data_IF_850559824398
#
_entry.id   IF_850559824398
#
_cell.length_a   1.000
_cell.length_b   1.000
_cell.length_c   1.000
_cell.angle_alpha   90.00
_cell.angle_beta   90.00
_cell.angle_gamma   90.00
#
_symmetry.space_group_name_H-M   'P 1'
#
loop_
_entity.id
_entity.type
_entity.pdbx_description
1 polymer ?
#
# COMPACT_ATOMS: atom_id res chain seq x y z
N UNK A 1 -47.31 -74.31 14.97
CA UNK A 1 -47.08 -72.96 16.49
C UNK A 1 -46.48 -71.67 15.72
N UNK A 2 -47.65 -71.17 16.02
CA UNK A 2 -47.43 -69.55 14.73
C UNK A 2 -46.58 -68.49 16.23
N UNK A 3 -45.74 -67.78 16.13
CA UNK A 3 -45.38 -66.75 17.30
C UNK A 3 -46.39 -65.30 17.00
N UNK A 4 -46.94 -65.34 18.35
CA UNK A 4 -47.33 -64.40 18.99
C UNK A 4 -46.92 -62.84 19.12
N UNK A 5 -46.76 -61.67 18.15
CA UNK A 5 -45.84 -61.04 18.42
C UNK A 5 -46.37 -59.85 19.64
N UNK A 6 -45.32 -59.56 20.55
CA UNK A 6 -45.17 -59.15 21.71
C UNK A 6 -45.90 -57.70 21.27
N UNK A 7 -46.70 -57.29 22.53
CA UNK A 7 -47.46 -56.00 22.85
C UNK A 7 -46.72 -54.63 22.66
N UNK A 8 -46.95 -53.57 21.96
CA UNK A 8 -46.26 -52.77 22.03
C UNK A 8 -46.04 -51.90 23.27
N UNK A 9 -44.99 -51.80 23.72
CA UNK A 9 -44.66 -51.00 25.04
C UNK A 9 -44.79 -49.16 24.70
N UNK A 10 -45.95 -49.07 25.22
CA UNK A 10 -46.30 -47.64 25.34
C UNK A 10 -45.34 -47.13 25.96
N UNK A 11 -44.88 -46.16 25.15
CA UNK A 11 -43.86 -45.06 25.73
C UNK A 11 -44.73 -44.05 26.11
N UNK A 12 -44.48 -43.70 27.67
CA UNK A 12 -45.02 -42.99 28.16
C UNK A 12 -44.23 -41.39 27.97
N UNK A 13 -44.53 -40.92 27.10
CA UNK A 13 -43.80 -39.35 26.89
C UNK A 13 -44.96 -38.33 27.09
N UNK A 14 -44.91 -38.12 28.61
CA UNK A 14 -44.94 -36.72 28.98
C UNK A 14 -44.87 -36.02 27.80
N UNK A 15 -46.10 -35.15 27.71
CA UNK A 15 -46.64 -33.67 26.39
C UNK A 15 -45.73 -32.69 26.86
N UNK A 16 -44.24 -32.85 25.90
CA UNK A 16 -43.32 -31.51 26.18
C UNK A 16 -44.54 -30.47 25.29
N UNK A 17 -44.35 -29.27 26.60
CA UNK A 17 -44.70 -27.92 26.44
C UNK A 17 -44.11 -27.40 25.30
N UNK A 18 -45.15 -27.09 24.07
CA UNK A 18 -45.13 -26.21 23.04
C UNK A 18 -44.55 -24.99 23.58
N UNK A 19 -44.41 -24.45 24.69
CA UNK A 19 -43.57 -23.54 25.01
C UNK A 19 -42.22 -23.78 25.28
N UNK A 20 -41.41 -24.87 25.45
CA UNK A 20 -40.58 -25.60 25.66
C UNK A 20 -39.83 -25.78 24.03
N UNK A 21 -40.30 -25.73 23.31
CA UNK A 21 -40.22 -26.00 21.18
C UNK A 21 -40.20 -25.05 20.64
N UNK A 22 -40.99 -23.57 21.30
CA UNK A 22 -40.96 -22.49 20.54
C UNK A 22 -40.14 -21.14 21.33
N UNK A 23 -39.37 -21.80 22.42
CA UNK A 23 -38.54 -20.79 23.23
C UNK A 23 -37.04 -20.99 22.26
N UNK A 24 -36.50 -20.63 21.80
CA UNK A 24 -35.50 -20.85 21.11
C UNK A 24 -34.27 -21.29 22.61
N UNK A 25 -33.99 -22.22 22.81
CA UNK A 25 -33.47 -22.90 24.09
C UNK A 25 -31.65 -22.27 23.88
N UNK A 26 -31.02 -21.16 23.75
CA UNK A 26 -29.82 -20.58 23.81
C UNK A 26 -29.51 -19.17 23.38
N UNK A 27 -30.38 -18.45 23.92
CA UNK A 27 -30.01 -16.72 23.62
C UNK A 27 -30.39 -16.11 24.93
N UNK A 28 -31.18 -16.72 26.32
CA UNK A 28 -30.95 -16.07 27.36
C UNK A 28 -30.12 -16.38 28.05
N UNK A 29 -29.47 -15.43 28.58
CA UNK A 29 -28.14 -16.00 29.78
C UNK A 29 -28.79 -16.69 31.21
N UNK A 30 -27.85 -17.35 32.08
CA UNK A 30 -28.69 -17.17 33.68
C UNK A 30 -29.54 -15.72 33.73
N UNK A 31 -29.80 -15.69 35.33
CA UNK A 31 -30.33 -14.56 35.45
C UNK A 31 -29.05 -13.87 36.11
N UNK A 32 -28.80 -12.96 36.26
CA UNK A 32 -27.45 -11.99 36.82
C UNK A 32 -27.21 -11.94 36.05
N UNK A 33 -26.64 -12.26 34.55
CA UNK A 33 -25.80 -12.66 33.43
C UNK A 33 -26.08 -11.75 32.50
N UNK A 34 -25.14 -10.44 32.40
CA UNK A 34 -25.18 -9.85 30.43
C UNK A 34 -23.97 -9.55 30.10
N UNK A 35 -24.59 -10.07 28.88
CA UNK A 35 -23.69 -10.37 27.48
C UNK A 35 -23.80 -9.02 26.42
N UNK A 36 -22.09 -8.58 26.53
CA UNK A 36 -22.18 -7.90 25.38
C UNK A 36 -20.92 -7.73 24.32
N UNK A 37 -21.47 -7.75 23.10
CA UNK A 37 -20.43 -7.63 21.60
C UNK A 37 -20.28 -6.29 21.14
N UNK A 38 -18.89 -6.01 21.67
CA UNK A 38 -18.40 -4.91 21.17
C UNK A 38 -16.91 -5.27 20.28
N UNK A 39 -16.96 -4.39 19.25
CA UNK A 39 -15.45 -4.66 18.00
C UNK A 39 -14.27 -3.52 18.49
N UNK A 40 -13.41 -3.72 19.21
CA UNK A 40 -12.20 -3.57 19.38
C UNK A 40 -11.49 -2.60 17.63
N UNK A 41 -11.09 -1.64 18.04
CA UNK A 41 -10.58 -0.88 16.66
C UNK A 41 -8.82 -1.29 16.58
N UNK A 42 -8.41 -2.27 16.00
CA UNK A 42 -6.95 -2.16 15.63
C UNK A 42 -5.85 -1.72 14.73
N UNK A 43 -6.35 0.21 15.14
CA UNK A 43 -5.95 0.89 13.70
C UNK A 43 -4.46 0.80 13.54
N UNK A 44 -4.05 1.53 14.83
CA UNK A 44 -2.63 1.37 15.44
C UNK A 44 -1.34 1.15 14.45
N UNK A 45 -1.13 -0.29 13.89
CA UNK A 45 -0.18 -0.67 13.22
C UNK A 45 -0.80 -0.34 11.64
N UNK A 46 -2.02 -0.54 11.34
CA UNK A 46 -1.97 -0.61 9.97
C UNK A 46 -2.47 1.41 9.47
N UNK A 47 -2.77 1.87 10.13
CA UNK A 47 -2.14 3.69 10.05
C UNK A 47 -0.29 3.22 9.92
N UNK A 48 -0.15 2.72 10.73
CA UNK A 48 1.57 2.77 10.49
C UNK A 48 1.93 2.07 8.69
N UNK A 49 1.60 1.08 8.42
CA UNK A 49 1.65 0.68 7.13
C UNK A 49 1.34 1.29 6.29
N UNK A 50 -0.16 2.25 6.47
CA UNK A 50 -0.59 2.91 5.35
C UNK A 50 0.61 4.06 4.84
N UNK A 51 0.74 4.41 5.84
CA UNK A 51 2.02 5.96 5.86
C UNK A 51 3.14 5.08 5.55
N UNK A 52 3.55 4.45 6.07
CA UNK A 52 4.81 3.46 5.03
C UNK A 52 4.69 3.16 3.72
N UNK A 53 3.19 3.01 3.02
CA UNK A 53 3.44 2.16 1.81
C UNK A 53 3.02 4.08 1.12
N UNK A 54 2.09 4.83 1.73
CA UNK A 54 2.51 6.18 0.84
C UNK A 54 3.76 6.90 0.48
N UNK A 55 4.71 6.48 1.83
CA UNK A 55 5.44 7.18 1.40
C UNK A 55 6.84 6.06 0.68
N UNK A 56 6.52 4.74 0.66
CA UNK A 56 7.32 3.99 -0.48
C UNK A 56 6.53 4.14 -1.44
N UNK A 57 5.49 4.62 -2.03
CA UNK A 57 4.70 5.08 -3.36
C UNK A 57 5.20 5.83 -3.92
N UNK A 58 5.68 7.57 -3.19
CA UNK A 58 6.06 8.56 -3.38
C UNK A 58 7.61 8.76 -3.70
N UNK A 59 8.33 7.57 -3.14
CA UNK A 59 9.39 7.71 -3.35
C UNK A 59 10.19 6.81 -4.67
N UNK A 60 9.15 5.84 -5.06
CA UNK A 60 9.24 5.32 -6.32
C UNK A 60 8.60 6.28 -6.99
N UNK A 61 7.79 6.89 -7.31
CA UNK A 61 7.47 7.86 -8.12
C UNK A 61 8.30 8.65 -8.57
N UNK A 62 9.18 9.33 -7.11
CA UNK A 62 10.44 10.47 -7.68
C UNK A 62 11.61 9.72 -8.09
N UNK A 63 11.57 8.39 -8.80
CA UNK A 63 12.96 7.45 -9.39
C UNK A 63 12.32 6.85 -10.19
N UNK A 64 11.09 7.08 -10.79
CA UNK A 64 10.66 5.96 -11.59
C UNK A 64 11.02 6.36 -13.11
N UNK A 65 11.85 7.34 -13.65
CA UNK A 65 12.27 8.33 -14.11
C UNK A 65 13.86 8.10 -13.85
N UNK A 66 14.53 7.36 -15.40
CA UNK A 66 15.87 7.24 -15.01
C UNK A 66 16.58 7.90 -16.84
N UNK A 67 17.48 8.28 -17.10
CA UNK A 67 17.91 8.86 -18.10
C UNK A 67 19.06 8.05 -18.86
N UNK A 68 19.04 7.17 -19.61
CA UNK A 68 19.59 6.22 -20.06
C UNK A 68 20.40 6.97 -21.11
N UNK A 69 21.86 6.41 -21.61
CA UNK A 69 22.66 6.84 -22.43
C UNK A 69 22.18 6.42 -23.71
N UNK A 70 21.75 7.23 -24.77
CA UNK A 70 21.49 6.64 -25.88
C UNK A 70 22.08 6.44 -27.15
N UNK A 71 22.75 7.53 -27.74
CA UNK A 71 24.08 8.06 -28.26
C UNK A 71 24.71 9.20 -28.35
N UNK A 72 25.90 9.02 -28.64
CA UNK A 72 26.76 10.26 -28.76
C UNK A 72 27.24 10.46 -30.52
N UNK A 73 27.63 11.51 -30.73
CA UNK A 73 27.49 12.66 -32.44
C UNK A 73 29.06 13.32 -31.87
N UNK A 74 29.46 13.14 -33.01
CA UNK A 74 30.83 14.42 -32.82
C UNK A 74 30.91 15.01 -34.37
N UNK A 75 30.74 16.16 -34.35
CA UNK A 75 30.83 16.93 -35.35
C UNK A 75 32.03 18.02 -35.42
N UNK A 76 32.98 18.38 -36.68
CA UNK A 76 34.02 19.37 -36.59
C UNK A 76 33.10 20.67 -37.31
N UNK A 77 33.18 21.96 -37.23
CA UNK A 77 32.42 22.60 -38.06
C UNK A 77 33.38 23.98 -37.71
N UNK A 78 33.20 24.98 -38.68
CA UNK A 78 33.98 26.49 -38.64
C UNK A 78 32.46 27.14 -38.62
N UNK A 79 32.32 28.50 -37.79
CA UNK A 79 31.28 29.46 -37.70
C UNK A 79 32.19 30.43 -38.08
N UNK A 80 31.53 31.37 -39.66
CA UNK A 80 32.00 32.35 -39.82
C UNK A 80 31.81 33.20 -38.89
N UNK A 81 32.15 34.75 -38.88
CA UNK A 81 32.05 36.09 -38.52
C UNK A 81 30.00 36.50 -39.26
N UNK A 82 29.90 37.25 -38.42
CA UNK A 82 28.29 37.30 -38.70
C UNK A 82 27.34 36.15 -39.01
N UNK A 83 28.14 34.90 -38.72
CA UNK A 83 27.21 33.61 -38.86
C UNK A 83 26.60 33.00 -37.54
N UNK A 84 25.56 32.21 -37.92
CA UNK A 84 25.12 31.33 -36.85
C UNK A 84 24.47 30.32 -37.72
N UNK A 85 25.13 29.00 -36.64
CA UNK A 85 25.51 27.65 -37.24
C UNK A 85 23.92 26.83 -36.81
N UNK A 86 23.47 26.33 -37.40
CA UNK A 86 22.31 25.87 -36.75
C UNK A 86 22.71 24.21 -36.98
N UNK A 87 22.38 23.04 -35.82
CA UNK A 87 22.29 21.91 -35.49
C UNK A 87 21.11 21.09 -35.07
N UNK A 88 20.29 20.81 -35.78
CA UNK A 88 18.88 20.35 -35.93
C UNK A 88 18.53 18.97 -35.03
N UNK A 89 17.60 18.62 -33.77
CA UNK A 89 17.90 17.51 -32.87
C UNK A 89 16.25 17.27 -33.04
N UNK A 90 15.81 16.28 -33.12
CA UNK A 90 14.10 15.33 -32.74
C UNK A 90 14.65 14.81 -31.16
N UNK A 91 13.64 15.58 -30.60
CA UNK A 91 13.68 15.24 -28.96
C UNK A 91 12.21 14.85 -28.94
N UNK A 92 12.24 13.53 -27.88
CA UNK A 92 11.34 13.40 -27.15
C UNK A 92 11.07 14.24 -26.28
N UNK A 93 9.90 14.41 -25.13
CA UNK A 93 9.67 15.32 -23.99
C UNK A 93 10.55 14.86 -23.32
N UNK A 94 10.91 15.01 -22.42
CA UNK A 94 12.16 14.77 -21.18
C UNK A 94 13.16 14.08 -21.53
N UNK A 95 14.06 13.82 -22.71
CA UNK A 95 14.81 13.90 -23.54
C UNK A 95 16.21 14.52 -23.06
N UNK A 96 17.42 14.39 -22.70
CA UNK A 96 18.28 15.61 -22.31
C UNK A 96 19.25 15.37 -23.67
N UNK A 97 19.44 16.28 -24.05
CA UNK A 97 20.98 16.73 -24.95
C UNK A 97 22.20 17.51 -23.77
N UNK A 98 23.07 16.98 -24.00
CA UNK A 98 24.01 17.18 -23.15
C UNK A 98 25.01 17.61 -24.85
N UNK A 99 25.51 19.24 -24.65
CA UNK A 99 26.56 19.13 -25.86
C UNK A 99 27.75 19.95 -25.11
N UNK A 100 29.03 19.38 -25.26
CA UNK A 100 30.66 19.39 -25.15
C UNK A 100 31.08 19.77 -25.69
N UNK A 101 31.79 21.35 -26.17
CA UNK A 101 32.58 21.88 -27.25
C UNK A 101 33.74 22.95 -26.88
N UNK A 102 34.41 22.12 -27.49
CA UNK A 102 35.95 23.23 -27.49
C UNK A 102 35.78 24.32 -28.80
N UNK A 103 36.11 25.70 -28.47
CA UNK A 103 35.76 26.43 -29.48
C UNK A 103 37.46 26.94 -29.95
N UNK A 104 38.15 27.03 -31.00
CA UNK A 104 39.37 27.71 -31.42
C UNK A 104 39.21 28.64 -32.07
N UNK A 105 40.01 29.92 -32.54
CA UNK A 105 39.80 31.18 -33.43
C UNK A 105 39.21 32.30 -32.32
N UNK A 106 39.62 33.40 -32.61
CA UNK A 106 39.35 34.56 -31.95
C UNK A 106 39.64 34.58 -30.95
N UNK A 107 38.07 34.87 -29.48
CA UNK A 107 38.17 35.10 -28.41
C UNK A 107 37.62 34.06 -27.63
N UNK A 108 37.91 32.36 -28.56
CA UNK A 108 37.45 30.73 -27.80
C UNK A 108 35.81 31.15 -27.24
N UNK A 109 35.29 32.31 -27.65
CA UNK A 109 33.58 31.85 -27.40
C UNK A 109 32.41 31.68 -28.28
N UNK A 110 31.48 31.36 -27.76
CA UNK A 110 30.51 31.65 -28.94
C UNK A 110 29.05 31.42 -28.10
N UNK A 111 28.04 32.04 -28.56
CA UNK A 111 26.92 32.23 -28.05
C UNK A 111 25.74 30.84 -28.70
N UNK A 112 25.32 30.32 -27.73
CA UNK A 112 24.68 29.04 -27.53
C UNK A 112 23.20 28.94 -27.16
N UNK A 113 22.55 28.99 -28.33
CA UNK A 113 20.59 28.74 -27.36
C UNK A 113 20.20 28.09 -28.63
N UNK A 114 18.92 27.19 -28.13
CA UNK A 114 18.06 26.35 -28.26
C UNK A 114 16.27 27.41 -28.62
N UNK A 115 16.04 26.98 -30.17
CA UNK A 115 14.86 27.32 -30.86
C UNK A 115 14.21 25.84 -30.98
N UNK A 116 12.84 26.53 -30.79
CA UNK A 116 11.97 25.30 -31.17
C UNK A 116 11.30 25.31 -32.43
N UNK A 117 11.67 24.44 -33.35
CA UNK A 117 11.56 24.84 -35.14
C UNK A 117 10.03 25.26 -35.18
N UNK A 118 8.93 24.62 -34.42
CA UNK A 118 7.70 24.55 -34.37
C UNK A 118 7.19 26.13 -33.95
N UNK A 119 7.60 26.89 -32.93
CA UNK A 119 7.08 28.01 -32.45
C UNK A 119 7.86 29.41 -33.42
N UNK A 120 9.44 28.83 -33.54
CA UNK A 120 10.19 29.73 -33.97
C UNK A 120 10.88 30.25 -33.07
N UNK A 121 10.31 30.34 -31.55
CA UNK A 121 10.98 30.76 -29.95
C UNK A 121 12.19 30.39 -29.37
N UNK A 122 12.88 30.94 -29.08
CA UNK A 122 14.06 30.22 -28.39
C UNK A 122 13.64 30.19 -26.85
N UNK A 123 13.74 28.23 -26.98
CA UNK A 123 13.08 27.81 -25.46
C UNK A 123 14.11 27.80 -24.65
N UNK A 124 15.40 28.16 -24.78
CA UNK A 124 16.73 28.07 -23.56
C UNK A 124 17.91 29.05 -24.19
N UNK A 125 18.34 30.15 -23.97
CA UNK A 125 19.77 30.23 -24.51
C UNK A 125 20.81 31.00 -22.85
N UNK A 126 21.72 30.19 -23.42
CA UNK A 126 22.99 30.11 -22.45
C UNK A 126 23.60 30.88 -22.75
N UNK A 127 23.50 32.00 -23.77
CA UNK A 127 24.48 33.10 -23.78
C UNK A 127 25.38 32.77 -24.35
N UNK A 128 26.60 33.72 -24.58
CA UNK A 128 28.08 33.71 -24.99
C UNK A 128 28.46 33.03 -23.96
N UNK A 129 29.29 31.78 -24.16
CA UNK A 129 30.26 31.27 -23.46
C UNK A 129 31.85 30.86 -24.01
N UNK A 130 32.60 30.74 -23.14
CA UNK A 130 33.75 30.31 -23.33
C UNK A 130 34.29 28.87 -22.77
N UNK A 131 35.54 28.81 -23.85
CA UNK A 131 35.87 26.81 -24.15
C UNK A 131 36.77 27.01 -22.83
N UNK A 132 36.78 25.92 -22.29
CA UNK A 132 35.66 24.78 -22.51
C UNK A 132 34.23 24.81 -22.71
N UNK A 133 33.10 24.51 -22.79
CA UNK A 133 31.81 24.36 -23.05
C UNK A 133 31.03 22.95 -22.86
N UNK A 134 30.12 23.54 -21.79
CA UNK A 134 29.46 22.13 -21.39
C UNK A 134 27.86 22.79 -20.86
N UNK A 135 27.19 22.12 -21.69
CA UNK A 135 25.48 22.81 -21.63
C UNK A 135 24.45 21.22 -21.34
N UNK A 136 23.64 21.67 -21.03
CA UNK A 136 22.55 20.44 -20.97
C UNK A 136 21.61 21.11 -21.26
N UNK A 137 20.20 20.12 -21.98
CA UNK A 137 19.16 20.93 -22.28
C UNK A 137 18.29 19.58 -22.21
N UNK A 138 16.87 20.23 -21.57
CA UNK A 138 16.09 19.30 -21.39
C UNK A 138 14.79 19.57 -22.29
N UNK A 139 14.32 18.52 -23.56
CA UNK A 139 13.59 19.08 -24.09
C UNK A 139 11.77 19.20 -23.38
N UNK A 140 11.17 20.07 -23.42
CA UNK A 140 10.17 20.17 -22.64
C UNK A 140 8.80 19.70 -23.14
N UNK A 141 8.58 19.50 -24.61
CA UNK A 141 7.70 18.59 -25.37
C UNK A 141 8.29 17.66 -26.15
N UNK A 142 7.73 16.70 -27.17
CA UNK A 142 7.89 16.27 -28.43
C UNK A 142 8.24 17.27 -29.69
N UNK A 143 9.39 17.42 -30.33
CA UNK A 143 9.63 18.25 -31.26
C UNK A 143 10.90 18.25 -32.21
N UNK A 144 11.03 19.22 -32.73
CA UNK A 144 12.26 19.32 -33.64
C UNK A 144 12.67 20.53 -32.69
N UNK A 145 13.98 20.68 -32.52
CA UNK A 145 14.88 21.41 -31.41
C UNK A 145 15.78 22.24 -32.56
N UNK A 146 16.24 23.12 -32.88
CA UNK A 146 17.84 23.80 -33.22
C UNK A 146 18.56 24.47 -32.57
N UNK A 147 19.64 23.80 -32.32
CA UNK A 147 20.94 24.61 -31.29
C UNK A 147 21.78 25.56 -32.76
N UNK A 148 21.64 26.59 -32.11
CA UNK A 148 22.37 27.36 -32.78
C UNK A 148 23.56 27.81 -31.82
N UNK A 149 24.60 27.32 -32.86
CA UNK A 149 26.07 28.23 -32.56
C UNK A 149 26.44 29.64 -33.15
N UNK A 150 26.39 30.51 -32.66
CA UNK A 150 26.24 31.46 -33.00
C UNK A 150 27.24 32.61 -32.62
N UNK A 151 27.91 33.29 -33.78
CA UNK A 151 29.52 33.86 -34.09
C UNK A 151 29.38 35.76 -34.55
N UNK A 152 27.13 35.86 -34.44
CA UNK A 152 26.96 37.44 -35.24
C UNK A 152 28.05 38.73 -34.41
N UNK A 153 28.32 38.12 -32.92
CA UNK A 153 28.97 39.11 -32.67
C UNK A 153 30.54 39.77 -32.91
N UNK A 154 30.69 38.63 -33.56
CA UNK A 154 32.27 38.76 -34.17
C UNK A 154 32.00 39.10 -35.54
N UNK A 155 33.05 40.23 -35.55
CA UNK A 155 33.59 41.21 -36.80
C UNK A 155 34.14 40.65 -38.13
N UNK A 156 35.09 39.73 -37.73
CA UNK A 156 36.17 39.25 -38.21
C UNK A 156 36.79 37.92 -37.82
N UNK A 157 36.87 37.24 -36.93
CA UNK A 157 37.76 36.25 -36.40
C UNK A 157 36.25 34.86 -36.45
N UNK A 158 36.60 34.15 -37.54
CA UNK A 158 35.89 32.68 -37.54
C UNK A 158 35.95 31.95 -36.36
N UNK A 159 35.30 30.92 -35.92
CA UNK A 159 35.60 30.10 -34.92
C UNK A 159 35.28 28.58 -35.03
N UNK A 160 36.42 27.98 -35.18
CA UNK A 160 36.28 25.99 -35.42
C UNK A 160 35.73 25.67 -34.18
N UNK A 161 34.46 24.91 -34.03
CA UNK A 161 34.01 24.12 -32.91
C UNK A 161 34.55 22.33 -33.62
N UNK A 162 34.68 22.06 -31.95
CA UNK A 162 34.64 20.47 -32.10
C UNK A 162 33.87 20.26 -30.79
N UNK A 163 32.80 19.32 -30.99
CA UNK A 163 31.25 19.19 -30.49
C UNK A 163 31.23 18.03 -30.81
N UNK A 164 30.93 17.67 -29.20
CA UNK A 164 30.50 16.23 -28.68
C UNK A 164 29.32 16.29 -28.15
N UNK A 165 27.93 15.95 -29.21
CA UNK A 165 26.86 15.89 -28.27
C UNK A 165 26.70 14.58 -27.51
N UNK A 166 25.65 14.27 -26.41
CA UNK A 166 25.25 13.38 -26.26
C UNK A 166 23.75 13.21 -25.71
N UNK A 167 22.85 12.33 -26.31
CA UNK A 167 21.73 11.92 -25.83
C UNK A 167 21.49 11.07 -24.74
N UNK A 168 21.15 11.35 -24.13
CA UNK A 168 19.79 10.59 -22.76
C UNK A 168 18.38 10.28 -22.85
N UNK A 169 17.86 9.35 -22.77
CA UNK A 169 16.62 8.94 -22.92
C UNK A 169 15.67 8.82 -21.89
N UNK A 170 14.68 9.26 -21.41
CA UNK A 170 13.81 8.83 -20.53
C UNK A 170 13.39 7.38 -20.78
N UNK A 171 13.98 6.70 -19.85
CA UNK A 171 13.17 5.20 -19.77
C UNK A 171 13.05 4.94 -18.29
N UNK A 172 11.92 4.00 -18.55
CA UNK A 172 11.10 3.77 -17.14
C UNK A 172 12.58 2.78 -16.34
N UNK A 173 12.69 3.71 -14.67
CA UNK A 173 13.30 2.72 -13.68
C UNK A 173 12.46 1.53 -13.09
N UNK A 174 12.47 0.15 -13.59
CA UNK A 174 12.33 -0.23 -13.48
C UNK A 174 11.87 -0.99 -11.86
N UNK A 175 12.94 -0.48 -11.14
CA UNK A 175 12.97 -0.94 -9.47
C UNK A 175 12.21 0.63 -8.75
N UNK A 176 12.41 1.54 -9.09
CA UNK A 176 10.91 2.84 -8.93
C UNK A 176 9.34 2.54 -9.33
N UNK A 177 9.14 1.82 -10.09
CA UNK A 177 7.93 0.95 -10.48
C UNK A 177 7.70 -0.18 -9.61
N UNK A 178 8.62 -0.98 -9.31
CA UNK A 178 7.93 -2.33 -8.10
C UNK A 178 7.99 -1.29 -7.05
N UNK A 179 8.40 -0.69 -6.83
CA UNK A 179 8.35 0.26 -5.41
C UNK A 179 7.15 1.18 -5.17
N UNK A 180 6.51 1.65 -6.71
CA UNK A 180 5.53 2.51 -6.55
C UNK A 180 4.04 1.36 -6.30
N UNK A 181 4.23 0.75 -6.98
CA UNK A 181 3.27 -0.63 -7.21
C UNK A 181 3.07 -1.39 -5.57
N UNK A 182 4.17 -1.73 -5.60
CA UNK A 182 4.31 -2.21 -3.85
C UNK A 182 3.79 -1.26 -2.82
N UNK A 183 4.02 -0.59 -2.70
CA UNK A 183 3.59 0.72 -1.86
C UNK A 183 2.07 0.95 -2.34
N UNK A 184 1.78 1.16 -3.27
CA UNK A 184 -0.37 1.38 -3.72
C UNK A 184 -0.14 -0.16 -3.09
N UNK A 185 -0.06 -1.62 -3.20
CA UNK A 185 -0.81 -2.53 -2.89
C UNK A 185 -0.47 -2.31 -1.38
N UNK A 186 0.17 -2.20 -0.68
CA UNK A 186 0.56 -2.11 0.74
C UNK A 186 -0.90 -0.93 1.31
N UNK A 187 -1.55 0.05 0.29
CA UNK A 187 -2.43 1.35 0.72
C UNK A 187 -3.47 0.41 0.85
N UNK A 188 -3.56 -0.12 -0.10
CA UNK A 188 -5.19 -1.02 -0.55
C UNK A 188 -5.07 -1.81 1.08
N UNK A 189 -4.16 -2.87 0.87
CA UNK A 189 -3.98 -3.88 1.75
C UNK A 189 -4.62 -3.58 3.00
N UNK A 190 -4.07 -2.72 3.37
CA UNK A 190 -3.90 -1.76 5.01
C UNK A 190 -5.41 -0.86 5.02
N UNK A 191 -5.68 -0.31 4.21
CA UNK A 191 -7.31 -0.17 4.14
C UNK A 191 -8.47 -1.09 4.24
N UNK A 192 -8.11 -2.26 4.08
CA UNK A 192 -9.30 -3.41 3.23
C UNK A 192 -9.33 -3.95 5.15
N UNK A 193 -7.95 -3.87 5.86
CA UNK A 193 -7.92 -4.63 6.72
C UNK A 193 -7.94 -3.38 7.98
N UNK A 194 -8.27 -2.48 7.97
CA UNK A 194 -8.73 -1.09 8.60
C UNK A 194 -10.36 -1.61 8.74
N UNK A 195 -11.27 -1.29 7.28
CA UNK A 195 -12.47 -1.39 7.57
C UNK A 195 -12.99 -3.36 7.63
N UNK A 196 -12.29 -3.67 8.26
CA UNK A 196 -12.35 -5.59 8.18
C UNK A 196 -12.03 -5.82 10.10
N UNK A 197 -10.73 -5.40 10.68
CA UNK A 197 -10.06 -5.45 11.28
C UNK A 197 -10.14 -4.87 12.95
N UNK A 198 -12.05 -5.00 12.86
CA UNK A 198 -12.79 -4.75 13.91
C UNK A 198 -13.03 -6.35 14.75
N UNK A 199 -12.13 -6.02 15.99
CA UNK A 199 -11.75 -7.22 16.18
C UNK A 199 -13.02 -7.69 17.44
N UNK A 200 -14.26 -8.68 16.96
CA UNK A 200 -15.02 -8.94 18.35
C UNK A 200 -14.59 -9.38 19.49
N UNK A 201 -14.90 -8.28 20.56
CA UNK A 201 -14.66 -8.44 21.64
C UNK A 201 -16.21 -8.89 22.24
N UNK A 202 -16.27 -10.55 23.36
CA UNK A 202 -17.05 -10.34 24.06
C UNK A 202 -17.01 -10.58 25.37
N UNK A 203 -18.19 -9.53 25.87
CA UNK A 203 -17.69 -9.61 27.53
C UNK A 203 -19.03 -9.68 28.24
N UNK A 204 -18.65 -10.39 29.13
CA UNK A 204 -19.88 -11.31 30.02
C UNK A 204 -19.61 -10.30 31.58
N UNK A 205 -20.83 -9.42 32.33
CA UNK A 205 -20.89 -9.30 33.26
C UNK A 205 -21.47 -10.00 34.03
N UNK A 206 -21.31 -10.21 35.39
CA UNK A 206 -21.82 -11.30 36.35
C UNK A 206 -21.41 -10.31 37.47
N UNK A 207 -22.53 -9.91 38.42
CA UNK A 207 -22.80 -8.64 39.35
C UNK A 207 -21.23 -7.79 39.11
N UNK A 208 -20.41 -7.89 39.65
CA UNK A 208 -19.29 -6.77 40.01
C UNK A 208 -18.01 -7.33 38.83
N UNK A 209 -17.90 -8.79 38.78
CA UNK A 209 -16.95 -9.20 37.42
C UNK A 209 -16.87 -9.13 36.27
N UNK A 210 -16.40 -8.29 35.66
CA UNK A 210 -16.32 -8.61 34.52
C UNK A 210 -15.12 -9.11 33.03
N UNK A 211 -15.74 -10.04 32.21
CA UNK A 211 -15.05 -11.39 31.84
C UNK A 211 -14.80 -11.07 30.15
N UNK A 212 -13.69 -10.47 29.75
CA UNK A 212 -13.64 -10.11 28.38
C UNK A 212 -12.71 -11.26 27.86
N UNK A 213 -13.29 -11.65 26.42
CA UNK A 213 -12.81 -12.48 25.41
C UNK A 213 -12.52 -12.10 24.59
N UNK A 214 -11.53 -11.80 23.88
CA UNK A 214 -10.97 -11.21 22.52
C UNK A 214 -10.17 -12.84 21.67
N UNK A 215 -10.30 -12.42 20.53
CA UNK A 215 -9.89 -13.65 19.68
C UNK A 215 -8.11 -12.85 18.96
N UNK A 216 -7.36 -13.82 19.60
CA UNK A 216 -6.28 -13.40 19.62
C UNK A 216 -5.50 -14.13 18.22
N UNK A 217 -4.09 -13.91 17.69
CA UNK A 217 -3.84 -14.44 16.44
C UNK A 217 -3.57 -15.55 16.85
N UNK A 218 -3.65 -16.67 15.58
CA UNK A 218 -3.76 -18.00 15.27
C UNK A 218 -5.02 -18.60 16.25
N UNK A 219 -6.06 -17.79 15.85
CA UNK A 219 -7.54 -18.09 16.16
C UNK A 219 -7.52 -18.94 17.75
N UNK A 220 -6.68 -18.11 18.80
CA UNK A 220 -6.65 -18.62 19.96
C UNK A 220 -7.78 -17.56 21.12
N UNK A 221 -8.14 -17.97 21.77
CA UNK A 221 -8.58 -16.69 23.00
C UNK A 221 -7.82 -16.11 23.86
N UNK A 222 -7.58 -14.74 24.04
CA UNK A 222 -6.86 -13.72 25.49
C UNK A 222 -8.33 -13.74 26.64
N UNK A 223 -8.22 -14.08 27.70
CA UNK A 223 -8.81 -13.26 28.74
C UNK A 223 -8.61 -12.38 29.52
N UNK A 224 -9.41 -11.62 29.66
CA UNK A 224 -9.04 -10.60 30.89
C UNK A 224 -10.45 -10.72 31.92
N UNK A 225 -10.18 -10.82 33.32
CA UNK A 225 -11.01 -10.43 34.32
C UNK A 225 -10.96 -9.32 34.96
N UNK A 226 -11.83 -7.82 34.75
CA UNK A 226 -12.19 -6.81 35.58
C UNK A 226 -10.39 -6.07 35.08
N UNK A 227 -10.56 -6.44 33.86
CA UNK A 227 -9.39 -5.22 33.34
C UNK A 227 -7.94 -5.92 32.97
N UNK A 228 -7.68 -6.95 34.03
CA UNK A 228 -6.54 -7.81 33.94
C UNK A 228 -6.28 -8.83 32.54
N UNK A 229 -5.49 -8.66 32.11
CA UNK A 229 -5.18 -9.87 31.08
C UNK A 229 -4.56 -11.29 32.05
N UNK A 230 -4.97 -12.33 32.01
CA UNK A 230 -4.99 -13.66 32.36
C UNK A 230 -4.02 -14.17 31.91
N UNK A 231 -3.07 -15.11 32.05
CA UNK A 231 -1.35 -15.55 31.27
C UNK A 231 -2.63 -16.53 30.60
N UNK A 232 -3.00 -17.26 30.99
CA UNK A 232 -3.80 -18.51 30.49
C UNK A 232 -4.52 -18.08 28.97
N UNK A 233 -4.14 -19.11 28.00
CA UNK A 233 -4.51 -18.87 26.78
C UNK A 233 -5.46 -20.12 26.44
N UNK A 234 -6.81 -19.89 25.70
CA UNK A 234 -7.49 -21.21 25.79
C UNK A 234 -7.50 -21.47 24.32
N UNK A 235 -7.13 -22.65 23.74
CA UNK A 235 -6.50 -23.21 22.06
C UNK A 235 -7.85 -24.03 21.57
N UNK A 236 -8.45 -24.62 22.66
CA UNK A 236 -9.39 -25.99 21.93
C UNK A 236 -11.09 -25.77 22.61
N UNK A 237 -10.45 -26.04 24.11
CA UNK A 237 -11.37 -26.09 24.97
C UNK A 237 -11.02 -25.37 26.10
N UNK A 238 -11.65 -24.70 27.20
CA UNK A 238 -11.25 -24.69 28.62
C UNK A 238 -12.59 -24.53 29.07
N UNK A 239 -12.67 -24.93 30.49
CA UNK A 239 -14.08 -25.03 31.58
C UNK A 239 -13.40 -24.01 32.78
N UNK A 240 -14.36 -23.13 32.80
CA UNK A 240 -13.58 -22.20 34.29
C UNK A 240 -14.76 -21.75 35.01
N UNK A 241 -14.84 -21.44 36.31
CA UNK A 241 -15.35 -21.34 37.12
C UNK A 241 -15.65 -19.90 37.29
N UNK A 242 -16.53 -19.03 37.18
CA UNK A 242 -17.08 -17.95 37.00
C UNK A 242 -18.33 -17.54 38.16
N UNK A 243 -18.49 -16.41 38.49
CA UNK A 243 -19.04 -15.53 39.38
C UNK A 243 -18.34 -15.09 40.55
N UNK A 244 -19.06 -14.45 41.87
CA UNK A 244 -18.50 -13.76 43.21
C UNK A 244 -18.36 -15.14 44.02
N UNK A 245 -18.79 -16.03 43.84
CA UNK A 245 -18.59 -17.33 44.66
C UNK A 245 -18.47 -18.78 43.81
N UNK A 246 -18.02 -18.70 42.72
CA UNK A 246 -17.76 -19.96 41.78
C UNK A 246 -18.84 -20.45 41.54
N UNK A 247 -20.12 -19.50 41.40
CA UNK A 247 -21.67 -20.67 41.44
C UNK A 247 -22.01 -21.24 39.33
N UNK A 248 -21.15 -20.22 38.35
CA UNK A 248 -21.44 -20.48 37.34
C UNK A 248 -20.73 -21.58 36.75
N UNK A 249 -20.53 -22.17 35.96
CA UNK A 249 -19.21 -22.59 35.22
C UNK A 249 -19.58 -22.21 33.61
N UNK A 250 -18.23 -21.29 33.11
CA UNK A 250 -18.28 -20.95 31.83
C UNK A 250 -17.38 -21.98 30.90
N UNK A 251 -17.87 -22.67 29.81
CA UNK A 251 -17.05 -23.29 28.97
C UNK A 251 -17.44 -22.51 27.58
N UNK A 252 -16.03 -22.95 27.31
CA UNK A 252 -15.51 -22.47 26.07
C UNK A 252 -15.02 -22.81 25.11
N UNK A 253 -15.59 -23.27 23.92
CA UNK A 253 -15.43 -24.76 22.98
C UNK A 253 -15.30 -23.42 21.49
N UNK A 254 -14.23 -24.26 20.54
CA UNK A 254 -13.45 -24.14 19.34
C UNK A 254 -14.78 -25.11 18.16
N UNK A 255 -15.74 -24.75 17.90
CA UNK A 255 -15.99 -25.28 16.63
C UNK A 255 -15.98 -24.85 15.46
N UNK A 256 -16.23 -25.84 14.40
CA UNK A 256 -16.07 -25.74 13.07
C UNK A 256 -17.44 -25.43 12.35
N UNK A 257 -17.55 -24.32 12.22
CA UNK A 257 -18.85 -24.08 11.56
C UNK A 257 -19.68 -24.54 10.00
N UNK A 258 -20.71 -24.27 9.87
CA UNK A 258 -21.33 -24.80 8.72
C UNK A 258 -20.78 -23.70 7.69
N UNK A 259 -20.67 -22.67 7.59
CA UNK A 259 -19.71 -21.46 6.90
C UNK A 259 -18.54 -21.59 6.73
N UNK A 260 -17.80 -22.88 7.27
CA UNK A 260 -16.38 -23.60 7.28
C UNK A 260 -15.06 -22.36 6.93
N UNK A 261 -16.09 -21.49 8.88
CA UNK A 261 -15.27 -20.99 9.41
C UNK A 261 -15.14 -21.74 11.14
N UNK A 262 -13.94 -21.20 11.68
CA UNK A 262 -13.21 -21.80 12.93
C UNK A 262 -14.31 -20.80 13.40
N UNK A 263 -15.39 -21.06 14.82
CA UNK A 263 -16.28 -19.71 16.01
C UNK A 263 -15.49 -20.63 16.79
N UNK A 264 -15.86 -19.47 17.50
CA UNK A 264 -15.56 -20.02 19.50
C UNK A 264 -17.05 -19.25 19.84
N UNK A 265 -17.59 -20.74 20.92
CA UNK A 265 -18.79 -20.91 21.20
C UNK A 265 -18.38 -20.42 22.71
N UNK A 266 -19.49 -19.93 23.81
CA UNK A 266 -19.02 -19.18 24.85
C UNK A 266 -20.49 -20.00 25.61
N UNK A 267 -20.07 -20.79 26.74
CA UNK A 267 -21.68 -21.45 27.35
C UNK A 267 -21.75 -21.35 28.65
N UNK A 268 -23.02 -21.08 29.29
CA UNK A 268 -22.97 -20.19 30.68
C UNK A 268 -24.03 -21.17 31.37
N UNK A 269 -23.36 -22.55 32.45
CA UNK A 269 -24.20 -23.56 32.82
C UNK A 269 -24.98 -24.30 31.52
N UNK A 270 -24.20 -24.42 30.67
CA UNK A 270 -24.75 -25.31 29.37
C UNK A 270 -25.53 -24.31 28.70
N UNK A 271 -26.31 -23.46 28.54
CA UNK A 271 -26.86 -22.80 27.92
C UNK A 271 -25.98 -21.88 26.67
N UNK A 272 -25.86 -21.43 25.77
CA UNK A 272 -25.18 -20.73 25.06
C UNK A 272 -25.17 -19.40 25.11
N UNK A 273 -24.35 -18.38 25.37
CA UNK A 273 -24.31 -16.87 25.77
C UNK A 273 -23.49 -16.19 24.64
N UNK A 274 -23.31 -16.57 23.43
CA UNK A 274 -22.55 -15.52 22.53
C UNK A 274 -21.63 -16.82 21.57
N UNK A 275 -21.18 -16.35 20.22
CA UNK A 275 -20.11 -16.19 19.52
C UNK A 275 -19.14 -15.56 19.09
N UNK A 276 -18.10 -15.92 18.60
CA UNK A 276 -16.82 -15.14 18.11
C UNK A 276 -16.42 -16.00 17.15
N UNK A 277 -15.92 -15.39 15.82
CA UNK A 277 -15.20 -15.90 15.01
C UNK A 277 -13.97 -16.66 15.32
#
# INVERSE_FOLDING_TARGET
>A
MADIPEPYKRLDREPKSLKALTEPKSLKPPSGIRVRKRRERTWGWLIGLLVIGLIVSVAGLAIIEDHKFYKSWHEEFTVLPKEAKPWGWRLSKGTILEINATVSGGNRDIRIYVVDDRTGQTVKDFGRLVSPISIRFEAPEKGNYTVYFDNTFSTLMPKGLKVTSTLYVTDINFWGFIMMISGVVMVVLAVIFIIIGNVPVLTLEDGEAVYEFKVWRNGKIKIWVNGVEVPEQVGKHAVFKIGPNDEHTLEIERKFSWTWTWQWIFRVDGREVGRLP
#
